data_IF_644077144440
#
_entry.id   IF_644077144440
#
_cell.length_a   1.000
_cell.length_b   1.000
_cell.length_c   1.000
_cell.angle_alpha   90.00
_cell.angle_beta   90.00
_cell.angle_gamma   90.00
#
_symmetry.space_group_name_H-M   'P 1'
#
loop_
_entity.id
_entity.type
_entity.pdbx_description
1 polymer ?
#
# COMPACT_ATOMS: atom_id res chain seq x y z
N UNK A 1 -0.34 6.37 37.94
CA UNK A 1 -0.03 8.08 38.03
C UNK A 1 0.11 8.40 36.92
N UNK A 2 -0.64 8.99 36.37
CA UNK A 2 -0.36 9.12 34.69
C UNK A 2 1.01 10.88 34.44
N UNK A 3 1.73 10.05 33.81
CA UNK A 3 2.76 11.30 33.93
C UNK A 3 2.71 12.11 32.10
N UNK A 4 0.92 11.77 31.94
CA UNK A 4 1.21 12.63 30.61
C UNK A 4 0.36 14.34 31.13
N UNK A 5 -0.07 14.29 32.21
CA UNK A 5 -0.14 15.65 32.31
C UNK A 5 0.65 16.68 33.15
N UNK A 6 2.06 16.02 33.83
CA UNK A 6 2.85 16.63 33.87
C UNK A 6 3.90 17.32 33.28
N UNK A 7 4.02 17.20 31.90
CA UNK A 7 4.21 17.53 30.81
C UNK A 7 3.47 19.19 30.17
N UNK A 8 2.41 19.60 30.53
CA UNK A 8 1.76 20.19 30.35
C UNK A 8 1.31 20.94 31.19
N UNK A 9 1.15 20.14 32.02
CA UNK A 9 0.91 21.06 33.54
C UNK A 9 2.01 21.12 34.18
N UNK A 10 2.31 22.90 34.04
CA UNK A 10 3.41 23.01 34.98
C UNK A 10 4.83 23.61 34.84
N UNK A 11 5.12 23.55 33.39
CA UNK A 11 6.62 23.23 33.00
C UNK A 11 6.55 24.46 32.35
N UNK A 12 7.63 25.47 32.66
CA UNK A 12 7.83 26.80 31.83
C UNK A 12 7.81 26.56 30.22
N UNK A 13 6.86 27.27 29.42
CA UNK A 13 7.31 27.64 28.21
C UNK A 13 8.02 27.28 27.54
N UNK A 14 9.03 27.66 27.88
CA UNK A 14 10.48 27.25 27.42
C UNK A 14 11.32 26.23 27.43
N UNK A 15 10.64 25.02 28.46
CA UNK A 15 10.54 23.78 28.51
C UNK A 15 10.35 22.95 27.75
N UNK A 16 8.88 23.35 26.93
CA UNK A 16 8.73 22.01 26.28
C UNK A 16 8.49 22.61 24.99
N UNK A 17 9.01 24.10 24.09
CA UNK A 17 9.44 24.19 23.00
C UNK A 17 10.75 23.51 22.89
N UNK A 18 12.06 23.70 23.92
CA UNK A 18 13.10 23.02 23.83
C UNK A 18 13.19 21.27 23.61
N UNK A 19 11.70 20.63 24.14
CA UNK A 19 12.11 19.55 24.07
C UNK A 19 11.55 19.11 22.68
N UNK A 20 10.46 19.73 22.11
CA UNK A 20 9.67 19.95 20.99
C UNK A 20 10.92 20.04 19.42
N UNK A 21 11.88 20.94 19.99
CA UNK A 21 12.91 21.47 19.27
C UNK A 21 13.91 20.14 19.45
N UNK A 22 14.50 19.23 20.36
CA UNK A 22 14.98 17.96 20.51
C UNK A 22 14.06 17.44 19.71
N UNK A 23 12.66 17.23 19.34
CA UNK A 23 12.08 16.07 18.78
C UNK A 23 11.90 16.08 17.60
N UNK A 24 11.78 17.44 17.13
CA UNK A 24 11.92 17.87 15.55
C UNK A 24 13.49 17.49 14.81
N UNK A 25 14.49 17.95 15.75
CA UNK A 25 15.83 17.42 15.54
C UNK A 25 16.29 15.86 15.07
N UNK A 26 15.92 14.99 15.91
CA UNK A 26 15.52 13.49 15.90
C UNK A 26 14.54 13.06 14.91
N UNK A 27 13.51 13.73 14.62
CA UNK A 27 12.83 13.18 13.99
C UNK A 27 13.26 13.64 12.47
N UNK A 28 13.50 14.62 12.55
CA UNK A 28 14.52 14.99 10.91
C UNK A 28 15.49 14.28 10.46
N UNK A 29 16.16 13.42 11.26
CA UNK A 29 16.83 12.21 10.92
C UNK A 29 16.48 11.16 11.03
N UNK A 30 15.71 10.31 11.90
CA UNK A 30 14.99 9.29 11.44
C UNK A 30 14.01 9.07 10.90
N UNK A 31 13.18 10.17 10.73
CA UNK A 31 11.83 10.19 9.78
C UNK A 31 10.61 9.18 10.77
N UNK A 32 11.01 8.92 11.92
CA UNK A 32 9.66 8.02 12.88
C UNK A 32 9.30 8.67 14.04
N UNK A 33 8.14 9.18 14.11
CA UNK A 33 7.16 9.54 15.29
C UNK A 33 8.06 8.51 16.68
N UNK A 34 7.91 7.33 16.12
CA UNK A 34 8.17 6.57 17.03
C UNK A 34 9.32 6.32 17.84
N UNK A 35 10.27 6.02 16.78
CA UNK A 35 11.59 5.80 17.15
C UNK A 35 11.97 7.45 17.65
N UNK A 36 12.50 8.70 17.07
CA UNK A 36 12.31 9.91 17.92
C UNK A 36 11.79 9.82 19.39
N UNK A 37 10.74 9.81 19.75
CA UNK A 37 10.01 9.51 20.83
C UNK A 37 10.48 8.52 22.01
N UNK A 38 10.88 7.55 21.15
CA UNK A 38 12.05 6.56 21.90
C UNK A 38 13.23 7.15 22.28
N UNK A 39 13.71 7.61 21.62
CA UNK A 39 15.38 7.99 22.30
C UNK A 39 15.20 9.11 22.80
N UNK A 40 13.73 10.10 22.80
CA UNK A 40 13.84 11.19 24.52
C UNK A 40 13.22 10.62 25.54
N UNK A 41 12.70 9.22 25.56
CA UNK A 41 12.11 8.78 26.40
C UNK A 41 10.80 8.76 26.90
N UNK A 42 10.21 9.68 26.06
CA UNK A 42 8.68 10.34 25.80
C UNK A 42 8.06 9.11 25.34
N UNK A 43 6.68 9.32 25.55
CA UNK A 43 5.35 8.35 25.29
C UNK A 43 5.14 8.93 24.17
N UNK A 44 4.52 8.27 22.88
CA UNK A 44 4.69 8.42 21.41
C UNK A 44 3.20 9.19 21.29
N UNK A 45 2.35 8.87 22.95
CA UNK A 45 1.37 9.90 22.91
C UNK A 45 1.79 11.46 22.45
N UNK A 46 3.00 12.03 23.22
CA UNK A 46 2.95 12.96 23.47
C UNK A 46 3.38 13.55 22.34
N UNK A 47 4.51 13.22 21.21
CA UNK A 47 4.25 14.49 20.28
C UNK A 47 3.28 14.26 19.03
N UNK A 48 2.79 12.96 19.14
CA UNK A 48 1.22 12.90 18.50
C UNK A 48 0.05 14.27 19.29
N UNK A 49 -0.05 14.16 20.62
CA UNK A 49 -0.69 15.67 21.09
C UNK A 49 -0.25 16.87 20.90
N UNK A 50 1.30 17.22 20.53
CA UNK A 50 1.52 18.24 20.48
C UNK A 50 1.14 18.85 18.67
N UNK A 51 0.82 17.66 18.22
CA UNK A 51 0.23 17.90 16.79
C UNK A 51 -0.67 18.35 16.49
N UNK A 52 -1.73 17.78 17.37
CA UNK A 52 -3.21 17.43 16.92
C UNK A 52 -3.74 18.79 17.91
N UNK A 53 -3.05 19.29 19.02
CA UNK A 53 -3.28 20.57 19.88
C UNK A 53 -2.71 21.58 19.21
N UNK A 54 -1.42 21.55 18.11
CA UNK A 54 -0.85 23.08 17.79
C UNK A 54 -0.11 23.86 18.87
N UNK A 55 0.34 22.60 19.95
CA UNK A 55 0.97 23.09 20.65
C UNK A 55 2.16 24.54 20.62
N UNK A 56 1.99 25.32 20.91
CA UNK A 56 3.18 26.66 20.45
C UNK A 56 3.69 26.03 18.95
N UNK A 57 2.68 26.42 17.70
CA UNK A 57 2.79 25.71 16.65
C UNK A 57 3.81 24.82 16.01
N UNK A 58 3.67 23.50 17.06
CA UNK A 58 4.04 22.66 16.54
C UNK A 58 4.15 22.06 15.49
N UNK A 59 2.64 22.40 15.20
CA UNK A 59 2.20 21.50 13.83
C UNK A 59 3.10 21.86 12.20
N UNK A 60 3.37 23.11 12.17
CA UNK A 60 4.19 23.64 11.58
C UNK A 60 5.48 23.16 11.10
N UNK A 61 6.31 23.26 12.77
CA UNK A 61 7.06 22.80 12.62
C UNK A 61 7.87 21.47 12.36
N UNK A 62 6.44 20.86 12.54
CA UNK A 62 6.66 19.40 12.53
C UNK A 62 6.40 19.13 10.76
N UNK A 63 5.68 19.60 9.50
CA UNK A 63 5.91 19.84 8.45
C UNK A 63 7.23 19.95 7.71
N UNK A 64 8.01 21.27 8.59
CA UNK A 64 9.38 21.45 8.20
C UNK A 64 10.38 20.08 8.22
N UNK A 65 9.95 19.76 9.32
CA UNK A 65 10.77 18.74 9.91
C UNK A 65 10.88 17.33 8.80
N UNK A 66 9.52 17.02 8.67
CA UNK A 66 8.97 16.05 7.52
C UNK A 66 10.09 16.40 6.46
N UNK A 67 9.63 17.71 6.04
CA UNK A 67 10.16 18.16 4.27
C UNK A 67 11.95 18.25 4.63
N UNK A 68 12.68 18.52 5.97
CA UNK A 68 13.84 18.25 5.77
C UNK A 68 14.30 16.69 5.94
N UNK A 69 13.95 15.75 6.41
CA UNK A 69 13.78 14.34 6.57
C UNK A 69 13.46 13.90 4.81
N UNK A 70 12.87 13.99 3.92
CA UNK A 70 12.37 14.28 2.99
C UNK A 70 14.07 14.27 1.83
N UNK A 71 14.23 15.38 2.29
CA UNK A 71 15.27 16.27 1.29
C UNK A 71 16.51 15.41 1.76
N UNK A 72 17.01 14.98 3.08
CA UNK A 72 17.88 13.86 3.43
C UNK A 72 17.79 12.71 2.94
N UNK A 73 16.69 11.95 2.19
CA UNK A 73 16.35 10.96 1.69
C UNK A 73 17.04 11.23 0.05
N UNK A 74 16.60 12.57 -0.06
CA UNK A 74 16.87 12.53 -1.60
C UNK A 74 18.18 12.81 -1.69
N UNK A 75 19.17 13.23 -1.07
CA UNK A 75 20.52 13.46 -1.14
C UNK A 75 21.60 12.78 -0.71
N UNK A 76 20.47 11.46 0.25
CA UNK A 76 21.43 10.21 0.26
C UNK A 76 21.43 9.17 -0.95
N UNK A 77 20.10 9.38 -1.65
CA UNK A 77 19.40 8.82 -2.97
C UNK A 77 20.65 9.22 -4.03
N UNK A 78 20.82 10.63 -3.89
CA UNK A 78 21.76 11.23 -5.13
C UNK A 78 23.46 10.69 -4.58
N UNK A 79 23.60 10.90 -3.67
CA UNK A 79 25.12 10.59 -3.29
C UNK A 79 25.26 9.11 -3.76
N UNK A 80 24.55 8.26 -3.14
CA UNK A 80 24.36 6.94 -3.85
C UNK A 80 24.89 6.35 -5.11
N UNK A 81 24.02 7.45 -5.98
CA UNK A 81 24.19 7.27 -7.24
C UNK A 81 25.44 7.56 -8.07
N UNK A 82 25.71 8.51 -7.12
CA UNK A 82 27.50 9.11 -7.36
C UNK A 82 28.68 8.47 -7.21
N UNK A 83 28.35 7.68 -6.03
CA UNK A 83 29.31 6.92 -5.25
C UNK A 83 29.66 5.70 -6.36
N UNK A 84 28.29 4.89 -6.12
CA UNK A 84 28.15 3.25 -6.37
C UNK A 84 27.98 2.92 -7.62
N UNK A 85 26.76 3.99 -8.49
CA UNK A 85 26.60 4.02 -9.94
C UNK A 85 25.40 2.70 -10.00
N UNK A 86 24.96 1.66 -10.81
CA UNK A 86 24.87 0.87 -11.21
C UNK A 86 24.68 -0.42 -10.54
N UNK A 87 25.86 -0.44 -9.45
CA UNK A 87 26.02 -1.72 -8.90
C UNK A 87 24.92 -1.67 -7.86
N UNK A 88 24.75 -0.52 -6.93
CA UNK A 88 23.94 -0.71 -5.78
C UNK A 88 22.68 -1.03 -6.11
N UNK A 89 21.93 -1.87 -5.13
CA UNK A 89 20.09 -2.01 -5.17
C UNK A 89 20.05 -1.03 -4.50
N UNK A 90 19.05 0.07 -5.35
CA UNK A 90 18.54 1.31 -5.10
C UNK A 90 16.90 0.54 -4.56
N UNK A 91 16.49 -0.95 -4.28
CA UNK A 91 15.20 -1.05 -3.91
C UNK A 91 14.24 -0.42 -2.53
N UNK A 92 15.10 -0.48 -1.23
CA UNK A 92 15.16 0.31 -0.38
C UNK A 92 15.22 1.09 -0.27
N UNK A 93 16.06 2.31 -0.92
CA UNK A 93 15.84 3.71 -1.24
C UNK A 93 14.60 3.91 -1.98
N UNK A 94 14.36 3.50 -2.75
CA UNK A 94 13.15 4.01 -3.72
C UNK A 94 12.00 3.88 -2.58
N UNK A 95 11.85 2.54 -2.14
CA UNK A 95 10.88 2.40 -1.41
C UNK A 95 10.58 3.10 -0.12
N UNK A 96 11.54 3.74 0.66
CA UNK A 96 11.73 5.09 1.36
C UNK A 96 11.14 6.23 0.96
N UNK A 97 11.71 6.53 -0.04
CA UNK A 97 11.37 7.93 -1.10
C UNK A 97 9.83 7.80 -1.17
N UNK A 98 9.51 6.80 -2.36
CA UNK A 98 7.90 6.47 -2.55
C UNK A 98 7.24 6.52 -0.99
N UNK A 99 7.56 6.12 0.05
CA UNK A 99 7.19 6.31 1.26
C UNK A 99 6.65 7.64 2.07
N UNK A 100 8.00 8.55 1.97
CA UNK A 100 7.80 9.47 2.40
C UNK A 100 7.73 10.89 1.68
N UNK A 101 7.68 10.62 0.21
CA UNK A 101 7.86 11.73 -0.87
C UNK A 101 6.77 10.95 -1.96
N UNK A 102 5.60 10.50 -1.64
CA UNK A 102 4.80 10.04 -2.72
C UNK A 102 4.53 10.78 -4.18
N UNK A 103 4.42 12.26 -3.63
CA UNK A 103 3.57 13.23 -4.80
C UNK A 103 5.26 13.13 -5.60
N UNK A 104 6.36 12.79 -5.48
CA UNK A 104 7.34 13.16 -6.12
C UNK A 104 7.83 11.67 -6.88
N UNK A 105 8.16 10.88 -6.25
CA UNK A 105 8.39 9.68 -6.11
C UNK A 105 7.56 7.90 -6.40
N UNK A 106 5.77 8.46 -6.70
CA UNK A 106 5.21 7.33 -6.69
C UNK A 106 4.95 7.49 -8.10
N UNK A 107 4.83 6.37 -9.09
CA UNK A 107 4.21 6.76 -10.28
C UNK A 107 3.01 7.17 -10.26
N UNK A 108 2.49 7.76 -10.99
CA UNK A 108 1.32 8.49 -11.10
C UNK A 108 0.84 6.90 -11.88
N UNK A 109 -0.61 6.06 -11.01
CA UNK A 109 -1.38 5.03 -11.60
C UNK A 109 -2.13 6.15 -12.47
N UNK A 110 -1.71 6.06 -13.67
CA UNK A 110 -2.79 6.32 -15.27
C UNK A 110 -4.03 6.04 -14.45
N UNK A 111 -4.88 7.16 -14.40
CA UNK A 111 -6.13 7.04 -13.64
C UNK A 111 -6.91 5.89 -14.82
N UNK A 112 -7.03 5.01 -14.79
CA UNK A 112 -7.56 4.09 -15.34
C UNK A 112 -8.73 4.80 -16.39
N UNK A 113 -8.62 5.20 -17.59
CA UNK A 113 -9.50 6.28 -18.50
C UNK A 113 -10.72 5.62 -18.33
N UNK A 114 -11.79 6.31 -17.89
CA UNK A 114 -13.57 5.33 -18.15
C UNK A 114 -13.84 4.61 -19.24
N UNK A 115 -13.07 4.57 -20.41
CA UNK A 115 -12.61 3.93 -21.68
C UNK A 115 -12.41 2.50 -20.98
N UNK A 116 -10.85 2.91 -20.33
CA UNK A 116 -10.66 1.44 -20.21
C UNK A 116 -11.33 0.76 -19.14
N UNK A 117 -12.35 1.13 -18.32
CA UNK A 117 -13.30 0.59 -17.63
C UNK A 117 -14.25 -0.32 -18.25
N UNK A 118 -14.86 0.49 -19.62
CA UNK A 118 -15.79 0.10 -20.08
C UNK A 118 -15.20 -0.91 -21.11
N UNK A 119 -14.06 -0.82 -21.61
CA UNK A 119 -13.85 -2.21 -22.35
C UNK A 119 -13.17 -3.29 -21.62
N UNK A 120 -13.07 -3.16 -20.57
CA UNK A 120 -13.27 -3.95 -19.38
C UNK A 120 -14.36 -4.82 -19.47
N UNK A 121 -15.29 -3.48 -18.51
CA UNK A 121 -16.81 -4.40 -18.58
C UNK A 121 -17.26 -4.91 -19.99
N UNK A 122 -17.12 -4.40 -21.26
CA UNK A 122 -17.52 -4.88 -22.38
C UNK A 122 -16.61 -6.74 -22.61
N UNK A 123 -15.47 -6.91 -21.94
CA UNK A 123 -14.77 -7.97 -22.05
C UNK A 123 -15.08 -8.94 -21.45
N UNK A 124 -15.77 -8.39 -19.99
CA UNK A 124 -16.36 -9.13 -18.93
C UNK A 124 -17.58 -10.14 -19.39
N UNK A 125 -18.41 -8.85 -20.03
CA UNK A 125 -19.81 -9.42 -20.40
C UNK A 125 -19.54 -10.54 -21.62
N UNK A 126 -18.40 -10.48 -22.89
CA UNK A 126 -18.22 -11.16 -23.88
C UNK A 126 -18.29 -12.09 -23.18
N UNK A 127 -16.94 -12.80 -22.04
CA UNK A 127 -16.43 -13.85 -21.46
C UNK A 127 -17.86 -14.44 -20.76
N UNK A 128 -18.66 -13.59 -20.14
CA UNK A 128 -19.37 -14.27 -19.14
C UNK A 128 -20.69 -14.96 -20.27
N UNK A 129 -20.93 -14.42 -21.79
CA UNK A 129 -21.74 -15.04 -23.05
C UNK A 129 -21.15 -16.35 -23.08
N UNK A 130 -19.87 -16.29 -23.51
CA UNK A 130 -19.12 -17.45 -23.97
C UNK A 130 -19.85 -18.66 -23.24
N UNK A 131 -18.79 -18.12 -21.98
CA UNK A 131 -19.13 -19.56 -21.05
C UNK A 131 -20.86 -19.88 -20.69
N UNK A 132 -21.83 -18.57 -20.95
CA UNK A 132 -23.24 -19.32 -21.01
C UNK A 132 -23.65 -20.31 -22.15
N UNK A 133 -23.02 -20.04 -23.39
CA UNK A 133 -23.14 -20.99 -24.31
C UNK A 133 -22.82 -22.31 -24.26
N UNK A 134 -21.26 -22.46 -23.40
CA UNK A 134 -20.80 -23.90 -23.06
C UNK A 134 -21.79 -24.70 -22.39
N UNK A 135 -22.75 -23.94 -21.50
CA UNK A 135 -23.63 -24.63 -20.68
C UNK A 135 -24.65 -24.99 -21.23
N UNK A 136 -25.45 -24.80 -22.40
CA UNK A 136 -26.22 -24.80 -22.99
C UNK A 136 -26.00 -25.89 -23.88
N UNK A 137 -24.65 -26.53 -24.36
CA UNK A 137 -24.27 -27.72 -24.84
C UNK A 137 -23.82 -28.78 -24.42
N UNK A 138 -24.71 -28.75 -22.56
CA UNK A 138 -24.39 -30.23 -22.32
C UNK A 138 -25.03 -31.31 -22.71
N UNK A 139 -24.16 -31.96 -23.62
CA UNK A 139 -24.95 -33.45 -24.29
C UNK A 139 -25.58 -33.59 -23.19
N UNK A 140 -26.97 -33.97 -23.59
CA UNK A 140 -28.03 -34.70 -22.54
C UNK A 140 -27.14 -36.06 -22.57
N UNK A 141 -26.45 -36.05 -21.24
CA UNK A 141 -25.96 -37.93 -20.47
C UNK A 141 -27.17 -38.61 -20.80
N UNK A 142 -27.34 -39.35 -21.49
CA UNK A 142 -28.03 -40.98 -21.14
C UNK A 142 -27.60 -41.66 -20.16
N UNK A 143 -28.65 -41.35 -19.06
CA UNK A 143 -27.73 -42.29 -18.22
C UNK A 143 -27.25 -43.79 -18.50
N UNK A 144 -25.91 -43.92 -17.77
CA UNK A 144 -25.96 -45.52 -17.67
C UNK A 144 -26.50 -46.55 -17.61
N UNK A 145 -28.21 -46.47 -17.06
CA UNK A 145 -29.44 -47.31 -16.92
C UNK A 145 -29.56 -47.61 -18.35
N UNK A 146 -29.86 -46.17 -19.13
CA UNK A 146 -30.77 -46.38 -20.56
C UNK A 146 -29.71 -47.04 -21.37
N UNK A 147 -28.25 -46.86 -21.84
CA UNK A 147 -27.40 -47.34 -22.27
C UNK A 147 -27.22 -48.86 -22.29
N UNK A 148 -27.30 -49.15 -21.01
CA UNK A 148 -27.81 -50.74 -20.80
C UNK A 148 -29.10 -51.26 -21.17
N UNK A 149 -29.92 -50.29 -20.92
CA UNK A 149 -31.25 -51.14 -21.64
C UNK A 149 -31.39 -51.33 -23.23
N UNK A 150 -30.74 -50.27 -24.30
CA UNK A 150 -30.53 -50.10 -25.15
C UNK A 150 -29.66 -51.36 -25.72
N UNK A 151 -28.71 -51.52 -25.66
CA UNK A 151 -27.70 -53.04 -25.56
C UNK A 151 -28.62 -54.17 -25.49
N UNK A 152 -29.58 -53.97 -24.01
CA UNK A 152 -30.21 -55.09 -24.42
C UNK A 152 -31.52 -55.80 -24.82
N UNK A 153 -32.19 -54.68 -25.34
CA UNK A 153 -32.77 -54.58 -26.32
C UNK A 153 -32.48 -54.54 -28.32
N UNK A 154 -31.76 -54.97 -28.00
CA UNK A 154 -31.16 -55.61 -29.15
C UNK A 154 -30.95 -54.59 -30.61
N UNK A 155 -31.00 -53.22 -30.48
CA UNK A 155 -30.62 -52.38 -31.24
C UNK A 155 -28.85 -52.36 -31.27
N UNK A 156 -28.41 -53.06 -31.82
CA UNK A 156 -27.46 -53.38 -32.12
C UNK A 156 -26.95 -52.36 -33.08
N UNK A 157 -25.02 -52.16 -32.64
CA UNK A 157 -24.55 -51.54 -33.42
C UNK A 157 -24.44 -52.09 -34.78
N UNK A 158 -24.86 -51.32 -35.95
CA UNK A 158 -24.38 -51.45 -37.63
C UNK A 158 -23.05 -51.23 -37.60
N UNK A 159 -22.50 -51.92 -37.41
CA UNK A 159 -21.25 -51.39 -38.22
C UNK A 159 -20.43 -50.95 -38.93
N UNK A 160 -19.88 -49.89 -39.69
CA UNK A 160 -19.77 -49.79 -40.78
C UNK A 160 -18.49 -50.39 -41.48
N UNK A 161 -18.57 -51.64 -42.01
CA UNK A 161 -18.01 -52.04 -43.22
C UNK A 161 -17.48 -51.49 -44.18
N UNK A 162 -16.92 -50.55 -44.67
CA UNK A 162 -16.50 -49.77 -45.71
C UNK A 162 -15.23 -49.09 -45.60
#
# INVERSE_FOLDING_TARGET
MSWTNSLIDGKEPEDVKARQDLFLGLYSEMGSIRAAAKEMDVSRRTPTRWIKEDVQGFKERFEDAKHNFREMLQDLAVNRVKEQGSRDNPILLIALLNAHWAEKYRPQTVAVDDTAKEVLGEMRDRFKAMNKVDKSEEVSEVSPEQQVEDILKGKGYKGNDG
#
